data_IF_657066117817
#
_entry.id   IF_657066117817
#
_cell.length_a   1.000
_cell.length_b   1.000
_cell.length_c   1.000
_cell.angle_alpha   90.00
_cell.angle_beta   90.00
_cell.angle_gamma   90.00
#
_symmetry.space_group_name_H-M   'P 1'
#
loop_
_entity.id
_entity.type
_entity.pdbx_description
1 polymer ?
#
# COMPACT_ATOMS: atom_id res chain seq x y z
N UNK A 1 -90.26 -32.95 -2.57
CA UNK A 1 -89.69 -31.84 -3.27
C UNK A 1 -87.88 -32.46 -2.82
N UNK A 2 -87.63 -32.48 -4.32
CA UNK A 2 -86.74 -32.08 -5.19
C UNK A 2 -85.11 -32.14 -4.38
N UNK A 3 -84.02 -32.44 -4.63
CA UNK A 3 -83.25 -33.06 -5.86
C UNK A 3 -82.04 -32.99 -5.41
N UNK A 4 -81.21 -34.36 -5.30
CA UNK A 4 -80.04 -34.40 -6.37
C UNK A 4 -79.09 -33.69 -6.97
N UNK A 5 -77.85 -33.65 -6.95
CA UNK A 5 -76.78 -35.06 -7.50
C UNK A 5 -75.28 -34.67 -7.34
N UNK A 6 -74.52 -35.26 -6.54
CA UNK A 6 -73.27 -35.84 -7.14
C UNK A 6 -72.57 -35.59 -7.93
N UNK A 7 -70.94 -35.37 -7.87
CA UNK A 7 -70.47 -36.42 -8.93
C UNK A 7 -69.06 -36.64 -7.87
N UNK A 8 -68.58 -37.58 -7.35
CA UNK A 8 -67.65 -38.54 -7.26
C UNK A 8 -67.37 -39.11 -8.84
N UNK A 9 -65.88 -39.36 -9.28
CA UNK A 9 -65.71 -40.86 -10.02
C UNK A 9 -64.51 -40.14 -10.53
N UNK A 10 -63.06 -40.90 -10.50
CA UNK A 10 -62.57 -41.88 -10.56
C UNK A 10 -62.98 -42.55 -11.92
N UNK A 11 -61.85 -42.82 -12.86
CA UNK A 11 -61.88 -43.48 -13.64
C UNK A 11 -60.35 -43.61 -14.62
N UNK A 12 -59.53 -44.52 -14.83
CA UNK A 12 -59.48 -45.55 -14.61
C UNK A 12 -58.55 -45.87 -16.00
N UNK A 13 -57.61 -47.61 -15.90
CA UNK A 13 -56.79 -48.32 -16.90
C UNK A 13 -55.73 -47.87 -16.97
N UNK A 14 -54.85 -49.01 -16.95
CA UNK A 14 -54.39 -50.31 -17.11
C UNK A 14 -54.03 -51.49 -17.84
N UNK A 15 -53.76 -52.60 -17.79
CA UNK A 15 -53.21 -53.33 -18.30
C UNK A 15 -51.50 -53.58 -18.96
N UNK A 16 -50.41 -54.33 -18.22
CA UNK A 16 -50.37 -55.77 -17.97
C UNK A 16 -49.69 -56.48 -19.45
N UNK A 17 -48.93 -56.88 -18.88
CA UNK A 17 -48.52 -58.35 -19.85
C UNK A 17 -47.02 -58.43 -20.45
N UNK A 18 -46.37 -59.53 -20.31
CA UNK A 18 -45.90 -60.89 -20.08
C UNK A 18 -44.71 -60.92 -20.12
N UNK A 19 -44.04 -61.35 -19.14
CA UNK A 19 -42.88 -62.58 -19.96
C UNK A 19 -43.16 -63.63 -20.87
N UNK A 20 -42.50 -63.91 -21.66
CA UNK A 20 -42.32 -64.78 -22.70
C UNK A 20 -40.65 -64.74 -22.99
N UNK A 21 -40.08 -66.23 -22.49
CA UNK A 21 -38.78 -66.87 -22.76
C UNK A 21 -38.88 -67.62 -23.82
N UNK A 22 -37.94 -67.51 -24.83
CA UNK A 22 -37.51 -67.46 -26.18
C UNK A 22 -36.23 -67.96 -26.35
N UNK A 23 -35.35 -68.54 -26.17
CA UNK A 23 -34.45 -69.42 -26.35
C UNK A 23 -34.63 -70.05 -27.88
N UNK A 24 -33.95 -69.79 -28.61
CA UNK A 24 -33.32 -70.65 -29.81
C UNK A 24 -32.11 -70.09 -30.34
N UNK A 25 -31.33 -70.78 -30.22
CA UNK A 25 -29.66 -70.57 -31.25
C UNK A 25 -30.22 -70.84 -32.59
N UNK A 26 -29.23 -69.86 -33.47
CA UNK A 26 -28.11 -70.60 -34.57
C UNK A 26 -27.84 -69.00 -34.95
N UNK A 27 -26.50 -69.12 -35.17
CA UNK A 27 -25.25 -68.93 -36.04
C UNK A 27 -25.57 -67.86 -37.12
N UNK A 28 -23.96 -67.22 -37.26
CA UNK A 28 -23.93 -66.48 -38.37
C UNK A 28 -24.38 -65.68 -39.38
N UNK A 29 -23.90 -63.71 -38.96
CA UNK A 29 -22.60 -63.49 -39.91
C UNK A 29 -22.63 -62.08 -39.73
N UNK A 30 -21.55 -61.59 -40.02
CA UNK A 30 -20.93 -60.06 -39.73
C UNK A 30 -21.55 -59.25 -40.49
N UNK A 31 -21.45 -57.92 -40.38
CA UNK A 31 -21.47 -56.65 -41.00
C UNK A 31 -22.37 -55.90 -40.35
N UNK A 32 -22.36 -55.05 -39.37
CA UNK A 32 -22.29 -53.63 -39.38
C UNK A 32 -22.15 -53.15 -38.35
N UNK A 33 -20.86 -52.91 -37.63
CA UNK A 33 -20.16 -52.26 -37.06
C UNK A 33 -20.01 -50.73 -37.56
N UNK A 34 -20.95 -50.08 -37.88
CA UNK A 34 -20.99 -48.73 -37.94
C UNK A 34 -20.84 -48.83 -36.85
N UNK A 35 -19.23 -48.35 -36.59
CA UNK A 35 -19.51 -47.02 -35.40
C UNK A 35 -20.50 -45.82 -35.13
N UNK A 36 -21.43 -45.99 -34.50
CA UNK A 36 -21.43 -44.59 -33.70
C UNK A 36 -20.04 -44.02 -33.13
N UNK A 37 -19.75 -43.24 -33.73
CA UNK A 37 -18.78 -42.49 -32.93
C UNK A 37 -19.61 -41.69 -31.94
N UNK A 38 -18.98 -42.14 -31.06
CA UNK A 38 -19.75 -41.59 -29.56
C UNK A 38 -19.49 -40.24 -30.08
N UNK A 39 -21.23 -39.30 -29.90
CA UNK A 39 -21.14 -38.44 -30.33
C UNK A 39 -20.40 -37.78 -29.04
N UNK A 40 -19.49 -37.20 -28.58
CA UNK A 40 -18.36 -36.47 -27.57
C UNK A 40 -18.90 -34.80 -28.11
N UNK A 41 -20.47 -34.69 -28.44
CA UNK A 41 -20.90 -33.34 -28.29
C UNK A 41 -21.24 -32.75 -26.95
N UNK A 42 -20.44 -31.67 -26.67
CA UNK A 42 -21.02 -30.83 -25.62
C UNK A 42 -22.36 -30.34 -25.18
N UNK A 43 -22.36 -31.13 -24.18
CA UNK A 43 -23.51 -31.32 -23.29
C UNK A 43 -23.50 -29.83 -22.43
N UNK A 44 -24.69 -28.95 -22.68
CA UNK A 44 -25.00 -27.72 -22.47
C UNK A 44 -25.99 -27.71 -21.53
N UNK A 45 -25.99 -27.67 -20.29
CA UNK A 45 -26.98 -27.67 -18.88
C UNK A 45 -27.18 -26.46 -18.49
N UNK A 46 -28.98 -25.92 -18.34
CA UNK A 46 -29.03 -24.99 -18.20
C UNK A 46 -29.30 -24.85 -16.55
N UNK A 47 -29.18 -24.35 -15.38
CA UNK A 47 -28.98 -24.30 -14.03
C UNK A 47 -29.61 -23.07 -13.50
N UNK A 48 -29.71 -22.78 -12.44
CA UNK A 48 -30.53 -22.14 -11.86
C UNK A 48 -30.29 -22.14 -10.22
N UNK A 49 -29.44 -21.03 -9.63
CA UNK A 49 -29.38 -20.78 -8.31
C UNK A 49 -29.60 -19.64 -7.41
N UNK A 50 -30.31 -19.95 -6.24
CA UNK A 50 -30.48 -18.67 -5.52
C UNK A 50 -29.48 -18.40 -4.39
N UNK A 51 -29.20 -17.07 -4.88
CA UNK A 51 -27.95 -16.56 -3.87
C UNK A 51 -28.05 -15.15 -3.24
N UNK A 52 -27.81 -15.13 -1.80
CA UNK A 52 -28.07 -13.69 -1.13
C UNK A 52 -26.70 -12.96 -0.98
N UNK A 53 -27.06 -11.94 -0.29
CA UNK A 53 -25.17 -11.25 -0.33
C UNK A 53 -25.85 -11.06 1.69
N UNK A 54 -24.75 -11.39 1.85
CA UNK A 54 -24.58 -11.56 3.69
C UNK A 54 -24.92 -9.63 3.99
N UNK A 55 -26.04 -9.74 4.71
CA UNK A 55 -26.51 -8.47 5.38
C UNK A 55 -25.45 -7.89 6.19
N UNK A 56 -24.87 -8.87 7.07
CA UNK A 56 -24.30 -7.81 8.39
C UNK A 56 -22.23 -7.50 7.59
N UNK A 57 -22.42 -7.77 6.48
CA UNK A 57 -21.25 -7.35 5.85
C UNK A 57 -21.53 -5.57 5.67
N UNK A 58 -19.93 -4.74 5.87
CA UNK A 58 -20.42 -3.69 5.93
C UNK A 58 -19.59 -2.58 4.87
N UNK A 59 -19.24 -3.78 4.00
CA UNK A 59 -18.26 -2.99 2.69
C UNK A 59 -18.71 -3.57 1.09
N UNK A 60 -20.04 -4.14 0.85
CA UNK A 60 -20.82 -4.64 -0.33
C UNK A 60 -20.53 -3.31 -1.25
N UNK A 61 -19.52 -2.54 -1.33
CA UNK A 61 -19.49 -1.15 -1.83
C UNK A 61 -20.95 -0.29 -1.55
N UNK A 62 -20.68 0.47 -0.37
CA UNK A 62 -21.67 0.97 0.03
C UNK A 62 -22.81 1.67 -0.93
N UNK A 63 -23.91 1.87 -0.21
CA UNK A 63 -24.78 2.78 -1.23
C UNK A 63 -25.11 4.31 -0.46
N UNK A 64 -25.75 5.32 -0.07
CA UNK A 64 -25.94 6.63 0.66
C UNK A 64 -26.79 5.71 2.24
N UNK A 65 -27.39 4.66 2.09
CA UNK A 65 -27.70 3.89 3.27
C UNK A 65 -26.97 3.00 3.37
N UNK A 66 -25.70 2.43 2.53
CA UNK A 66 -25.08 1.71 3.57
C UNK A 66 -25.04 -0.08 3.13
N UNK A 67 -25.79 -0.64 2.31
CA UNK A 67 -25.72 -1.59 1.57
C UNK A 67 -26.15 -1.96 0.01
N UNK A 68 -25.30 -2.71 -0.20
CA UNK A 68 -25.72 -2.55 -1.85
C UNK A 68 -26.46 -3.93 -1.90
N UNK A 69 -27.42 -3.65 -3.08
CA UNK A 69 -28.52 -4.64 -3.31
C UNK A 69 -27.90 -5.16 -4.79
N UNK A 70 -28.44 -5.99 -5.36
CA UNK A 70 -29.06 -6.61 -6.55
C UNK A 70 -29.80 -5.81 -7.66
N UNK A 71 -29.21 -5.56 -8.82
CA UNK A 71 -29.59 -4.91 -9.84
C UNK A 71 -30.07 -5.33 -11.39
N UNK A 72 -31.06 -5.23 -11.77
CA UNK A 72 -31.46 -5.31 -12.94
C UNK A 72 -30.20 -4.93 -14.17
N UNK A 73 -29.75 -6.42 -14.67
CA UNK A 73 -28.49 -6.26 -15.74
C UNK A 73 -27.47 -6.81 -15.46
N UNK A 74 -27.27 -7.30 -13.98
CA UNK A 74 -26.31 -7.65 -13.15
C UNK A 74 -26.22 -8.50 -13.41
N UNK A 75 -24.64 -9.37 -13.71
CA UNK A 75 -24.24 -10.97 -13.87
C UNK A 75 -23.18 -11.25 -12.66
N UNK A 76 -23.57 -12.60 -12.69
CA UNK A 76 -22.52 -13.48 -11.94
C UNK A 76 -21.77 -14.30 -12.42
N UNK A 77 -19.97 -14.57 -12.27
CA UNK A 77 -19.27 -15.96 -12.53
C UNK A 77 -19.46 -16.83 -12.08
N UNK A 78 -19.17 -18.42 -12.48
CA UNK A 78 -19.25 -19.75 -11.82
C UNK A 78 -17.97 -19.93 -12.37
N UNK A 79 -17.21 -20.58 -11.45
CA UNK A 79 -15.83 -21.48 -11.79
C UNK A 79 -16.30 -22.79 -11.58
N UNK A 80 -16.37 -23.74 -12.27
CA UNK A 80 -16.40 -25.25 -12.24
C UNK A 80 -15.81 -25.97 -12.93
N UNK A 81 -15.78 -27.22 -12.96
CA UNK A 81 -14.98 -28.21 -13.82
C UNK A 81 -15.80 -28.97 -14.55
N UNK A 82 -15.21 -29.23 -15.79
CA UNK A 82 -16.13 -29.44 -16.84
C UNK A 82 -15.80 -31.26 -17.32
N UNK A 83 -14.73 -31.60 -16.50
CA UNK A 83 -14.11 -33.12 -16.72
C UNK A 83 -12.99 -32.93 -16.94
N UNK A 84 -12.45 -31.87 -18.06
CA UNK A 84 -11.46 -31.59 -18.36
C UNK A 84 -10.77 -30.55 -17.45
N UNK A 85 -10.65 -29.84 -17.07
CA UNK A 85 -10.42 -28.95 -16.09
C UNK A 85 -11.57 -27.92 -15.32
N UNK A 86 -11.66 -26.66 -14.81
CA UNK A 86 -11.97 -26.09 -14.31
C UNK A 86 -12.01 -24.93 -15.33
N UNK A 87 -13.48 -24.51 -15.76
CA UNK A 87 -13.73 -23.45 -16.64
C UNK A 87 -14.97 -22.15 -15.62
N UNK A 88 -15.26 -21.15 -16.57
CA UNK A 88 -15.64 -20.35 -15.98
C UNK A 88 -17.23 -20.24 -17.03
N UNK A 89 -18.08 -20.07 -16.65
CA UNK A 89 -18.94 -18.99 -16.69
C UNK A 89 -19.81 -18.15 -16.34
N UNK A 90 -20.42 -17.40 -17.26
CA UNK A 90 -21.20 -15.63 -16.89
C UNK A 90 -22.69 -16.01 -16.99
N UNK A 91 -23.22 -15.91 -16.04
CA UNK A 91 -25.04 -15.95 -15.67
C UNK A 91 -25.11 -15.12 -17.04
N UNK A 92 -26.78 -15.34 -17.29
CA UNK A 92 -27.61 -14.55 -18.10
C UNK A 92 -27.73 -13.45 -16.84
N UNK A 93 -28.19 -11.44 -17.57
CA UNK A 93 -28.38 -10.71 -16.70
C UNK A 93 -29.27 -11.09 -16.11
N UNK A 94 -29.33 -10.58 -15.02
CA UNK A 94 -30.53 -10.11 -14.03
C UNK A 94 -31.71 -9.37 -14.10
N UNK A 95 -33.03 -10.49 -14.38
CA UNK A 95 -34.08 -9.20 -14.52
C UNK A 95 -35.07 -8.84 -13.34
N UNK A 96 -35.76 -8.19 -13.68
CA UNK A 96 -36.70 -7.93 -12.03
C UNK A 96 -37.06 -8.49 -11.42
N UNK A 97 -37.65 -9.73 -12.22
CA UNK A 97 -38.20 -11.32 -11.19
C UNK A 97 -37.35 -11.78 -10.43
N UNK A 98 -36.30 -12.01 -11.19
CA UNK A 98 -34.91 -13.02 -10.60
C UNK A 98 -34.52 -12.28 -9.09
N UNK A 99 -35.10 -10.59 -8.99
CA UNK A 99 -34.19 -10.03 -6.95
C UNK A 99 -35.75 -10.18 -6.17
N UNK A 100 -34.94 -10.49 -5.12
CA UNK A 100 -35.77 -10.20 -4.42
C UNK A 100 -35.85 -10.25 -2.93
N UNK A 101 -36.22 -9.85 -1.74
CA UNK A 101 -35.89 -9.35 -0.50
C UNK A 101 -35.69 -8.48 -0.42
N UNK A 102 -36.03 -7.31 -1.49
CA UNK A 102 -35.53 -5.82 -1.92
C UNK A 102 -34.34 -6.03 -1.91
N UNK A 103 -33.55 -6.73 -2.97
CA UNK A 103 -32.48 -6.96 -3.68
C UNK A 103 -31.41 -7.26 -2.80
N UNK A 104 -32.15 -8.00 -1.82
CA UNK A 104 -30.60 -8.45 -1.09
C UNK A 104 -30.50 -10.20 -1.36
N UNK A 105 -31.64 -10.72 -2.51
CA UNK A 105 -31.72 -12.37 -2.62
C UNK A 105 -31.27 -11.82 -4.38
N UNK A 106 -31.03 -12.60 -4.98
CA UNK A 106 -31.50 -12.91 -6.34
C UNK A 106 -31.09 -14.48 -6.81
N UNK A 107 -31.90 -14.69 -8.17
CA UNK A 107 -31.76 -15.91 -8.83
C UNK A 107 -30.97 -16.12 -10.28
N UNK A 108 -29.97 -15.79 -10.06
CA UNK A 108 -28.63 -16.57 -11.25
C UNK A 108 -29.10 -17.57 -11.58
N UNK A 109 -29.17 -17.77 -13.45
CA UNK A 109 -29.28 -18.35 -14.36
C UNK A 109 -27.95 -18.76 -15.32
N UNK A 110 -27.54 -19.59 -15.48
CA UNK A 110 -26.42 -20.17 -16.02
C UNK A 110 -26.34 -21.14 -16.93
N UNK A 111 -25.65 -21.46 -17.99
CA UNK A 111 -25.35 -21.92 -19.01
C UNK A 111 -24.20 -22.93 -19.28
N UNK A 112 -23.86 -23.92 -18.45
CA UNK A 112 -22.82 -24.86 -18.08
C UNK A 112 -22.53 -26.11 -19.13
N UNK A 113 -21.38 -26.03 -19.67
CA UNK A 113 -20.81 -27.14 -20.64
C UNK A 113 -19.79 -28.18 -19.63
N UNK A 114 -20.39 -29.00 -20.14
CA UNK A 114 -20.15 -30.71 -19.86
C UNK A 114 -20.25 -30.39 -18.04
N UNK A 115 -20.84 -29.89 -17.38
CA UNK A 115 -20.63 -29.71 -15.90
C UNK A 115 -20.19 -31.01 -15.42
N UNK A 116 -18.92 -31.42 -14.53
CA UNK A 116 -18.72 -32.35 -13.45
C UNK A 116 -19.57 -31.64 -12.35
N UNK A 117 -20.47 -32.80 -11.56
CA UNK A 117 -21.19 -32.31 -10.51
C UNK A 117 -20.56 -33.26 -9.05
N UNK A 118 -19.06 -33.11 -8.85
CA UNK A 118 -18.52 -33.34 -7.85
C UNK A 118 -17.52 -33.40 -7.84
N UNK A 119 -17.67 -31.53 -7.99
CA UNK A 119 -16.23 -30.88 -7.55
C UNK A 119 -16.54 -29.45 -7.19
N UNK A 120 -15.71 -28.77 -5.90
CA UNK A 120 -15.41 -27.69 -5.83
C UNK A 120 -16.38 -26.35 -7.10
N UNK A 121 -16.98 -25.07 -6.94
CA UNK A 121 -17.52 -24.74 -7.01
C UNK A 121 -17.27 -23.13 -6.69
N UNK A 122 -16.68 -21.98 -7.81
CA UNK A 122 -16.59 -20.91 -6.95
C UNK A 122 -17.97 -19.76 -8.10
N UNK A 123 -18.06 -18.92 -6.92
CA UNK A 123 -19.13 -17.87 -7.47
C UNK A 123 -18.35 -16.93 -7.04
N UNK A 124 -18.23 -15.45 -8.38
CA UNK A 124 -18.12 -14.27 -7.77
C UNK A 124 -18.26 -13.48 -8.51
N UNK A 125 -18.85 -12.73 -7.64
CA UNK A 125 -19.84 -11.22 -8.08
C UNK A 125 -19.11 -9.87 -8.06
N UNK A 126 -19.33 -8.91 -8.93
CA UNK A 126 -19.79 -9.15 -9.93
C UNK A 126 -18.97 -10.13 -10.99
N UNK A 127 -20.24 -10.71 -12.55
CA UNK A 127 -19.29 -11.83 -12.56
C UNK A 127 -17.96 -10.86 -13.90
N UNK A 128 -17.63 -9.28 -13.78
CA UNK A 128 -16.74 -8.38 -14.16
C UNK A 128 -15.36 -8.86 -13.10
N UNK A 129 -15.70 -9.03 -12.46
CA UNK A 129 -14.34 -9.31 -11.49
C UNK A 129 -13.90 -10.69 -11.38
N UNK A 130 -14.10 -11.47 -12.55
CA UNK A 130 -14.03 -12.92 -12.32
C UNK A 130 -13.04 -12.84 -13.79
N UNK A 131 -11.46 -13.17 -13.69
CA UNK A 131 -10.93 -13.46 -15.09
C UNK A 131 -11.02 -14.30 -16.07
N UNK A 132 -10.54 -14.82 -16.89
CA UNK A 132 -10.76 -15.86 -17.72
C UNK A 132 -10.45 -17.33 -17.66
N UNK A 133 -9.04 -17.19 -16.92
CA UNK A 133 -9.19 -18.35 -15.77
C UNK A 133 -9.90 -18.68 -14.33
N UNK A 134 -11.20 -17.77 -14.41
CA UNK A 134 -11.92 -18.06 -12.84
C UNK A 134 -11.19 -17.70 -11.71
N UNK A 135 -9.70 -16.76 -11.78
CA UNK A 135 -9.64 -16.36 -10.50
C UNK A 135 -9.98 -14.99 -10.94
N UNK A 136 -10.10 -14.44 -9.63
CA UNK A 136 -10.31 -12.62 -9.15
C UNK A 136 -9.46 -11.72 -9.69
N UNK A 137 -9.96 -11.09 -10.08
CA UNK A 137 -9.54 -9.42 -10.77
C UNK A 137 -9.50 -8.41 -10.19
N UNK A 138 -8.13 -8.63 -9.36
CA UNK A 138 -7.71 -7.52 -8.37
C UNK A 138 -7.47 -5.97 -8.97
N UNK A 139 -6.83 -6.19 -10.36
CA UNK A 139 -6.21 -5.21 -11.27
C UNK A 139 -7.26 -4.15 -11.34
N UNK A 140 -8.65 -4.50 -11.06
CA UNK A 140 -9.93 -3.52 -11.55
C UNK A 140 -9.72 -2.62 -10.23
N UNK A 141 -8.59 -2.80 -9.03
CA UNK A 141 -9.02 -2.11 -7.68
C UNK A 141 -7.71 -0.89 -7.95
N UNK A 142 -6.93 -0.86 -9.14
CA UNK A 142 -6.01 -0.14 -9.22
C UNK A 142 -5.60 1.18 -9.08
N UNK A 143 -7.09 1.81 -9.93
CA UNK A 143 -7.31 2.84 -10.41
C UNK A 143 -9.09 2.96 -9.70
N UNK A 144 -8.91 4.05 -8.96
CA UNK A 144 -10.67 4.20 -8.38
C UNK A 144 -10.37 5.98 -8.63
N UNK A 145 -12.37 6.12 -8.22
CA UNK A 145 -11.99 7.69 -8.31
C UNK A 145 -12.67 7.91 -6.87
N UNK A 146 -12.29 7.15 -6.03
CA UNK A 146 -12.38 7.86 -4.59
C UNK A 146 -13.96 7.99 -3.62
N UNK A 147 -15.06 7.69 -4.88
CA UNK A 147 -16.44 8.15 -4.49
C UNK A 147 -17.10 7.07 -3.56
N UNK A 148 -18.19 7.13 -2.78
CA UNK A 148 -18.79 5.82 -2.85
C UNK A 148 -19.90 5.14 -3.68
N UNK A 149 -19.96 6.30 -4.95
CA UNK A 149 -20.97 5.49 -5.75
C UNK A 149 -19.91 5.00 -6.73
N UNK A 150 -19.09 4.95 -7.26
CA UNK A 150 -17.69 3.88 -7.97
C UNK A 150 -17.51 3.45 -7.38
N UNK A 151 -17.46 3.12 -6.28
CA UNK A 151 -17.48 1.69 -5.61
C UNK A 151 -18.71 1.07 -5.64
N UNK A 152 -20.10 1.52 -5.25
CA UNK A 152 -20.94 0.56 -5.62
C UNK A 152 -21.41 0.44 -6.84
N UNK A 153 -21.13 1.06 -7.75
CA UNK A 153 -20.82 0.25 -9.25
C UNK A 153 -20.46 -0.34 -9.73
N UNK A 154 -18.59 -0.26 -9.24
CA UNK A 154 -17.84 -0.32 -10.37
C UNK A 154 -16.69 -1.65 -9.17
N UNK A 155 -16.47 -1.51 -7.89
CA UNK A 155 -15.91 -2.10 -7.63
C UNK A 155 -15.99 -2.57 -6.18
N UNK A 156 -17.24 -3.45 -6.29
CA UNK A 156 -17.27 -4.62 -5.90
C UNK A 156 -17.01 -6.04 -6.12
N UNK A 157 -16.76 -6.94 -4.77
CA UNK A 157 -16.21 -8.12 -4.70
C UNK A 157 -16.61 -8.99 -3.92
N UNK A 158 -17.34 -10.37 -4.00
CA UNK A 158 -18.01 -10.93 -3.00
C UNK A 158 -18.02 -12.39 -4.02
N UNK A 159 -17.49 -13.70 -2.95
CA UNK A 159 -17.05 -14.98 -3.49
C UNK A 159 -18.18 -15.84 -2.51
N UNK A 160 -18.76 -16.59 -3.07
CA UNK A 160 -18.68 -17.90 -2.49
C UNK A 160 -17.58 -19.26 -2.81
N UNK A 161 -17.33 -20.13 -2.00
CA UNK A 161 -16.30 -21.54 -2.44
C UNK A 161 -17.23 -22.28 -1.55
N UNK A 162 -17.79 -23.34 -2.65
CA UNK A 162 -18.33 -24.47 -1.97
C UNK A 162 -18.12 -25.86 -2.77
N UNK A 163 -19.25 -26.76 -2.36
CA UNK A 163 -19.07 -28.49 -3.19
C UNK A 163 -20.50 -28.09 -4.05
N UNK A 164 -20.32 -28.67 -4.76
CA UNK A 164 -21.50 -29.06 -5.78
C UNK A 164 -21.57 -30.45 -5.82
N UNK A 165 -22.61 -31.14 -4.51
CA UNK A 165 -23.58 -32.13 -4.46
C UNK A 165 -24.50 -32.38 -4.71
N UNK A 166 -24.96 -33.13 -6.11
CA UNK A 166 -26.25 -33.35 -6.53
C UNK A 166 -26.62 -32.76 -8.00
N UNK A 167 -27.74 -32.89 -7.87
CA UNK A 167 -28.34 -32.54 -9.50
C UNK A 167 -28.47 -31.08 -9.26
N UNK A 168 -28.54 -29.50 -8.53
CA UNK A 168 -28.49 -28.63 -8.71
C UNK A 168 -27.41 -27.72 -8.01
N UNK A 169 -27.27 -26.62 -8.27
CA UNK A 169 -26.29 -25.59 -7.99
C UNK A 169 -26.27 -25.50 -6.05
N UNK A 170 -25.63 -25.15 -5.73
CA UNK A 170 -25.49 -25.46 -4.25
C UNK A 170 -26.47 -23.26 -4.32
N UNK A 171 -27.19 -23.17 -3.49
CA UNK A 171 -27.90 -22.44 -2.96
C UNK A 171 -26.91 -21.68 -2.06
N UNK A 172 -26.60 -20.71 -1.95
CA UNK A 172 -25.53 -19.81 -0.88
C UNK A 172 -25.68 -18.17 -0.50
N UNK A 173 -24.79 -17.94 0.33
CA UNK A 173 -24.64 -16.32 0.48
C UNK A 173 -23.31 -15.95 0.43
N UNK A 174 -23.25 -15.10 -0.83
CA UNK A 174 -21.74 -14.53 -0.71
C UNK A 174 -20.93 -13.78 0.23
N UNK A 175 -19.94 -13.90 0.75
CA UNK A 175 -19.11 -13.34 1.05
C UNK A 175 -17.89 -12.19 0.90
N UNK A 176 -17.94 -10.90 1.12
CA UNK A 176 -17.77 -10.15 0.76
C UNK A 176 -15.63 -10.34 0.72
N UNK A 177 -14.75 -9.47 -0.15
CA UNK A 177 -13.53 -9.93 -0.22
C UNK A 177 -12.43 -8.57 -0.24
N UNK A 178 -13.14 -7.27 0.14
CA UNK A 178 -12.56 -6.41 0.01
C UNK A 178 -12.26 -5.54 1.45
N UNK A 179 -11.57 -4.90 2.09
CA UNK A 179 -11.66 -3.79 3.11
C UNK A 179 -11.72 -2.72 2.03
N UNK A 180 -12.45 -1.51 2.78
CA UNK A 180 -12.98 0.35 2.35
C UNK A 180 -11.99 0.48 3.52
N UNK A 181 -11.67 1.73 3.00
CA UNK A 181 -11.12 2.96 3.51
C UNK A 181 -11.71 4.16 3.47
N UNK A 182 -11.89 4.62 4.60
CA UNK A 182 -12.65 5.89 4.59
C UNK A 182 -11.85 7.11 5.29
N UNK A 183 -11.10 7.90 4.39
CA UNK A 183 -9.61 8.43 4.58
C UNK A 183 -10.51 9.89 5.19
N UNK A 184 -9.77 10.06 6.13
CA UNK A 184 -9.89 11.82 6.15
C UNK A 184 -8.46 11.97 6.81
N UNK A 185 -8.22 12.93 5.67
CA UNK A 185 -6.61 13.14 5.63
C UNK A 185 -5.97 14.70 6.54
N UNK A 186 -4.99 14.76 7.39
CA UNK A 186 -4.78 16.10 8.20
C UNK A 186 -3.42 16.54 8.01
N UNK A 187 -3.51 18.08 8.06
CA UNK A 187 -1.48 18.44 7.90
C UNK A 187 -0.84 17.39 9.03
N UNK A 188 0.28 17.90 9.14
CA UNK A 188 1.37 17.37 10.13
C UNK A 188 1.14 17.87 11.69
N UNK A 189 0.63 19.15 11.61
CA UNK A 189 0.38 19.54 12.81
C UNK A 189 -1.29 18.96 13.46
N UNK A 190 -2.26 18.53 12.82
CA UNK A 190 -2.82 18.21 12.68
C UNK A 190 -4.54 18.74 13.05
N UNK A 191 -4.09 20.26 12.70
CA UNK A 191 -5.05 21.26 13.19
C UNK A 191 -6.15 21.47 11.87
N UNK A 192 -5.80 21.50 10.55
CA UNK A 192 -6.30 21.57 9.13
C UNK A 192 -6.32 20.00 8.46
N UNK A 193 -8.12 19.94 8.30
CA UNK A 193 -8.18 18.97 7.25
C UNK A 193 -7.77 19.30 5.98
N UNK A 194 -7.22 18.59 5.50
CA UNK A 194 -6.87 18.70 3.60
C UNK A 194 -7.17 17.77 3.10
N UNK A 195 -8.22 16.56 3.19
CA UNK A 195 -9.01 15.97 2.66
C UNK A 195 -10.16 16.79 1.31
N UNK A 196 -10.41 17.98 1.67
CA UNK A 196 -10.97 18.53 0.83
C UNK A 196 -10.69 18.98 -0.64
N UNK A 197 -8.59 19.35 -0.51
CA UNK A 197 -8.05 19.44 -1.94
C UNK A 197 -7.30 18.58 -2.08
N UNK A 198 -7.60 17.23 -1.53
CA UNK A 198 -6.83 16.21 -2.27
C UNK A 198 -7.61 15.49 -3.73
N UNK A 199 -6.82 15.74 -4.50
CA UNK A 199 -6.74 15.31 -5.96
C UNK A 199 -6.17 13.94 -6.26
N UNK A 200 -5.61 13.91 -5.35
CA UNK A 200 -4.76 12.06 -5.57
C UNK A 200 -4.43 11.18 -4.45
N UNK A 201 -4.59 10.06 -4.06
CA UNK A 201 -4.20 9.61 -3.38
C UNK A 201 -3.46 8.05 -3.50
N UNK A 202 -2.49 7.62 -3.42
CA UNK A 202 -1.98 6.36 -3.87
C UNK A 202 -1.91 5.67 -1.91
N UNK A 203 -2.29 4.68 -1.80
CA UNK A 203 -2.47 3.66 -0.91
C UNK A 203 -1.59 2.06 -1.48
N UNK A 204 -0.61 2.21 -0.91
CA UNK A 204 0.42 0.73 -1.51
C UNK A 204 0.95 -0.30 0.13
N UNK A 205 0.59 -1.32 0.04
CA UNK A 205 0.56 -2.26 0.85
C UNK A 205 1.55 -3.25 0.47
N UNK A 206 3.19 -3.48 0.34
CA UNK A 206 3.88 -4.37 -0.10
C UNK A 206 3.84 -3.95 -1.93
N UNK A 207 3.34 -5.02 -2.78
CA UNK A 207 3.36 -4.93 -4.23
C UNK A 207 1.97 -5.08 -4.40
N UNK A 208 0.90 -4.27 -3.71
CA UNK A 208 -0.15 -3.76 -3.94
C UNK A 208 -0.63 -2.56 -3.78
N UNK A 209 -0.63 -1.75 -5.23
CA UNK A 209 -0.59 -0.09 -5.35
C UNK A 209 -2.08 0.50 -5.83
N UNK A 210 -2.80 0.76 -5.32
CA UNK A 210 -4.36 1.82 -5.51
C UNK A 210 -4.14 3.06 -5.45
N UNK A 211 -4.38 3.29 -6.48
CA UNK A 211 -4.63 5.18 -7.05
C UNK A 211 -5.74 5.75 -6.84
N UNK A 212 -6.39 6.63 -6.49
CA UNK A 212 -7.16 7.84 -6.29
C UNK A 212 -7.50 8.70 -6.77
N UNK A 213 -7.84 8.82 -8.13
CA UNK A 213 -7.92 10.28 -8.87
C UNK A 213 -9.20 11.18 -8.82
N UNK A 214 -9.81 12.41 -7.91
CA UNK A 214 -10.75 12.54 -7.82
C UNK A 214 -10.77 14.39 -7.93
N UNK A 215 -11.72 14.90 -8.23
CA UNK A 215 -12.17 16.08 -7.86
C UNK A 215 -11.87 16.16 -6.75
N UNK A 216 -11.23 17.52 -6.59
CA UNK A 216 -11.31 18.28 -4.90
C UNK A 216 -12.91 18.54 -4.56
N UNK A 217 -13.53 17.83 -3.63
CA UNK A 217 -14.83 17.71 -2.97
C UNK A 217 -14.15 17.57 -1.11
N UNK A 218 -15.75 18.06 -0.84
CA UNK A 218 -15.65 17.90 0.84
C UNK A 218 -16.11 16.07 1.15
N UNK A 219 -15.62 15.83 2.31
CA UNK A 219 -16.01 14.25 2.34
C UNK A 219 -14.86 13.23 2.25
N UNK A 220 -14.90 12.57 3.13
CA UNK A 220 -13.64 11.01 2.68
C UNK A 220 -13.32 10.89 1.75
N UNK A 221 -12.76 10.01 1.31
CA UNK A 221 -11.98 9.96 0.55
C UNK A 221 -12.09 7.88 0.61
N UNK A 222 -12.95 7.37 -0.37
CA UNK A 222 -12.80 6.09 0.00
C UNK A 222 -11.85 5.05 -0.92
N UNK A 223 -11.67 4.12 -0.29
CA UNK A 223 -10.65 3.17 -1.36
C UNK A 223 -10.32 2.30 -1.27
N UNK A 224 -10.90 0.75 -1.63
CA UNK A 224 -11.33 -0.43 -1.98
C UNK A 224 -9.70 -1.14 -1.85
N UNK A 225 -9.46 -1.95 -1.27
CA UNK A 225 -8.07 -2.15 -0.96
C UNK A 225 -8.52 -3.86 -1.25
N UNK A 226 -7.56 -5.21 -1.56
CA UNK A 226 -7.39 -6.16 -0.99
C UNK A 226 -7.01 -6.73 0.65
N UNK A 227 -7.47 -7.57 1.29
CA UNK A 227 -7.21 -7.61 2.59
C UNK A 227 -6.13 -7.63 3.06
N UNK A 228 -5.47 -6.97 4.33
CA UNK A 228 -4.20 -7.35 4.35
C UNK A 228 -4.32 -7.54 5.97
N UNK A 229 -2.96 -8.40 5.97
CA UNK A 229 -2.64 -8.91 7.48
C UNK A 229 -1.07 -8.23 7.66
N UNK A 230 -1.36 -7.96 8.71
CA UNK A 230 0.35 -7.31 9.66
C UNK A 230 1.29 -6.81 7.95
N UNK A 231 0.68 -5.98 7.52
CA UNK A 231 1.56 -5.06 6.80
C UNK A 231 1.78 -3.41 6.85
N UNK A 232 3.19 -3.01 6.05
CA UNK A 232 2.93 -1.42 6.51
C UNK A 232 2.35 -1.25 5.26
N UNK A 233 1.62 -0.13 5.52
CA UNK A 233 0.56 0.78 4.37
C UNK A 233 1.34 1.90 4.25
N UNK A 234 1.75 2.38 2.88
CA UNK A 234 2.55 3.82 2.30
C UNK A 234 0.89 4.36 2.20
N UNK A 235 0.61 5.75 2.79
CA UNK A 235 -0.38 6.30 1.45
C UNK A 235 0.56 7.81 1.47
N UNK A 236 0.30 8.13 0.08
CA UNK A 236 0.91 9.16 -0.58
C UNK A 236 -0.13 10.16 -0.99
N UNK A 237 -0.25 11.30 -0.96
CA UNK A 237 -1.22 12.55 -1.75
C UNK A 237 -0.64 13.38 -1.86
N UNK A 238 -1.21 13.96 -3.04
CA UNK A 238 -1.09 15.73 -3.38
C UNK A 238 -2.37 16.42 -2.88
N UNK A 239 -2.18 17.46 -2.15
CA UNK A 239 -2.86 18.54 -1.48
C UNK A 239 -2.74 19.69 -2.18
N UNK A 240 -3.15 20.05 -3.00
CA UNK A 240 -3.21 21.54 -4.27
C UNK A 240 -1.97 21.40 -4.44
N UNK A 241 -0.82 22.11 -3.49
CA UNK A 241 0.55 22.39 -4.23
C UNK A 241 1.33 21.58 -3.49
N UNK A 242 1.11 20.81 -2.67
CA UNK A 242 1.70 20.57 -1.65
C UNK A 242 1.91 18.61 -1.50
N UNK A 243 2.98 17.81 -1.37
CA UNK A 243 2.86 16.49 -1.38
C UNK A 243 2.94 16.34 -0.08
N UNK A 244 1.86 15.07 0.32
CA UNK A 244 2.06 14.07 1.45
C UNK A 244 2.92 12.97 1.89
N UNK A 245 3.09 12.38 2.80
CA UNK A 245 3.27 11.12 3.04
C UNK A 245 3.10 10.27 4.54
N UNK A 246 2.44 9.74 4.76
CA UNK A 246 1.96 8.84 6.01
C UNK A 246 2.40 7.06 5.72
N UNK A 247 3.33 6.56 6.74
CA UNK A 247 3.62 5.56 6.82
C UNK A 247 3.14 4.72 8.22
N UNK A 248 2.02 3.80 8.13
CA UNK A 248 1.24 2.85 8.77
C UNK A 248 1.86 1.47 9.00
N UNK A 249 2.46 1.27 10.26
CA UNK A 249 3.39 -0.40 10.39
C UNK A 249 2.33 -1.29 10.78
N UNK A 250 2.50 -2.50 10.34
CA UNK A 250 2.11 -3.51 10.91
C UNK A 250 0.72 -3.55 10.94
N UNK A 251 -0.19 -2.96 10.20
CA UNK A 251 -1.46 -2.90 9.65
C UNK A 251 -2.62 -4.11 9.55
N UNK A 252 -3.45 -4.34 9.56
CA UNK A 252 -4.59 -5.70 9.13
C UNK A 252 -5.63 -4.53 8.97
N UNK A 253 -6.33 -5.03 7.67
CA UNK A 253 -7.35 -4.61 7.43
C UNK A 253 -8.35 -5.99 6.43
N UNK A 254 -9.20 -6.71 7.67
CA UNK A 254 -9.82 -7.28 6.67
C UNK A 254 -10.95 -7.08 6.12
N UNK A 255 -11.42 -8.24 5.20
CA UNK A 255 -12.14 -8.61 4.21
C UNK A 255 -13.68 -8.16 5.06
N UNK A 256 -15.00 -7.87 4.29
CA UNK A 256 -15.97 -7.59 5.11
C UNK A 256 -15.99 -6.50 6.03
N UNK A 257 -15.06 -5.66 5.75
CA UNK A 257 -14.90 -4.21 7.13
C UNK A 257 -14.42 -3.51 6.46
N UNK A 258 -15.58 -1.99 6.58
CA UNK A 258 -15.52 -0.39 6.48
C UNK A 258 -14.08 0.04 7.82
N UNK A 259 -13.48 0.96 7.35
CA UNK A 259 -12.38 1.93 8.48
C UNK A 259 -12.86 2.79 7.63
N UNK A 260 -13.36 3.93 9.10
CA UNK A 260 -12.91 5.24 8.97
C UNK A 260 -11.99 5.99 9.95
N UNK A 261 -10.60 6.16 9.06
CA UNK A 261 -9.97 6.60 9.77
C UNK A 261 -9.57 8.05 9.35
N UNK A 262 -8.53 8.41 10.57
CA UNK A 262 -8.47 9.90 10.16
C UNK A 262 -6.72 10.44 10.70
N UNK A 263 -5.60 10.68 9.74
CA UNK A 263 -4.64 10.05 9.39
C UNK A 263 -3.98 11.88 9.10
N UNK A 264 -3.07 11.96 10.41
CA UNK A 264 -2.27 13.17 10.10
C UNK A 264 -0.72 12.66 8.95
N UNK A 265 -0.84 13.65 8.21
CA UNK A 265 -0.03 13.36 7.16
C UNK A 265 1.14 14.32 6.99
N UNK A 266 2.52 13.78 7.07
CA UNK A 266 3.43 14.50 6.76
C UNK A 266 3.89 15.20 5.24
N UNK A 267 4.75 16.34 5.49
CA UNK A 267 4.37 17.40 4.09
C UNK A 267 5.51 16.78 3.51
N UNK A 268 6.16 16.25 2.07
CA UNK A 268 6.92 15.88 1.28
C UNK A 268 7.46 17.54 0.23
N UNK A 269 8.77 18.12 1.03
CA UNK A 269 8.96 19.68 0.46
C UNK A 269 10.43 19.54 -0.33
N UNK A 270 10.52 20.01 -0.95
CA UNK A 270 12.30 20.27 -1.54
C UNK A 270 13.07 20.67 -0.32
N UNK A 271 14.47 20.20 -0.72
CA UNK A 271 14.83 20.53 0.51
C UNK A 271 15.41 22.01 0.45
N UNK A 272 14.96 23.01 -0.59
CA UNK A 272 15.35 24.56 -1.17
C UNK A 272 13.99 25.31 0.16
N UNK A 273 13.04 24.68 0.57
CA UNK A 273 11.70 25.23 1.11
C UNK A 273 11.82 24.51 3.13
N UNK A 274 12.98 24.10 3.16
CA UNK A 274 13.00 23.38 4.59
C UNK A 274 13.66 24.67 5.97
N UNK A 275 12.86 24.70 6.71
CA UNK A 275 12.97 25.33 7.66
C UNK A 275 13.36 24.62 8.85
N UNK A 276 13.26 25.70 9.71
CA UNK A 276 14.07 25.36 11.28
C UNK A 276 13.40 24.08 12.18
N UNK A 277 12.26 24.00 11.45
CA UNK A 277 11.48 22.69 12.56
C UNK A 277 11.98 21.37 11.58
N UNK A 278 12.44 21.38 10.51
CA UNK A 278 12.91 20.25 9.67
C UNK A 278 14.37 20.01 9.58
N UNK A 279 15.38 20.32 10.98
CA UNK A 279 15.96 19.75 11.71
C UNK A 279 15.67 18.71 11.97
N UNK A 280 16.69 17.67 11.70
CA UNK A 280 16.42 16.13 12.23
C UNK A 280 15.89 15.45 11.20
N UNK A 281 15.52 16.29 10.02
CA UNK A 281 14.44 15.36 8.86
C UNK A 281 15.62 14.53 8.05
N UNK A 282 15.55 14.11 7.08
CA UNK A 282 16.61 13.86 5.58
C UNK A 282 16.02 14.62 4.54
N UNK A 283 17.09 14.72 3.73
CA UNK A 283 17.11 14.53 2.57
C UNK A 283 17.36 13.48 1.88
N UNK A 284 16.70 13.23 0.73
CA UNK A 284 16.94 12.05 -0.19
C UNK A 284 17.27 12.56 -1.76
N UNK A 285 17.62 11.52 -2.31
CA UNK A 285 18.53 11.68 -3.57
C UNK A 285 17.75 12.64 -4.60
N UNK A 286 16.09 12.17 -4.59
CA UNK A 286 15.29 13.09 -5.16
C UNK A 286 15.58 14.79 -4.77
N UNK A 287 15.97 15.24 -4.03
CA UNK A 287 15.72 16.28 -3.39
C UNK A 287 14.93 16.82 -2.76
N UNK A 288 13.96 16.09 -1.98
CA UNK A 288 13.04 16.39 -1.04
C UNK A 288 13.98 15.96 0.55
N UNK A 289 12.51 16.52 1.38
CA UNK A 289 12.91 15.94 2.61
C UNK A 289 11.67 15.47 3.35
N UNK A 290 12.42 14.41 4.54
CA UNK A 290 11.01 12.88 4.18
C UNK A 290 11.85 12.83 5.77
N UNK A 291 11.01 12.51 6.62
CA UNK A 291 10.82 12.53 8.46
C UNK A 291 12.35 11.63 8.47
N UNK A 292 12.55 10.80 7.84
CA UNK A 292 13.34 9.69 8.27
C UNK A 292 14.00 8.87 7.25
N UNK A 293 14.74 8.15 7.06
CA UNK A 293 15.44 6.56 6.06
C UNK A 293 13.90 5.87 6.45
N UNK A 294 13.23 5.34 7.15
CA UNK A 294 12.34 4.42 6.77
C UNK A 294 10.91 5.23 5.72
N UNK A 295 11.02 6.47 5.58
CA UNK A 295 9.34 7.21 4.99
C UNK A 295 10.36 7.14 3.70
N UNK A 296 11.46 7.61 3.50
CA UNK A 296 11.96 8.06 2.59
C UNK A 296 12.13 6.03 1.43
N UNK A 297 12.51 5.51 2.01
CA UNK A 297 12.47 3.85 1.50
C UNK A 297 11.33 3.31 0.85
N UNK A 298 10.08 3.80 1.98
CA UNK A 298 8.35 3.88 1.92
C UNK A 298 8.22 4.25 0.08
N UNK A 299 8.68 5.32 -0.52
CA UNK A 299 8.23 5.78 -1.55
C UNK A 299 9.32 5.87 -2.26
N UNK A 300 10.21 4.50 -2.31
CA UNK A 300 11.15 4.38 -3.28
C UNK A 300 12.54 5.19 -3.36
N UNK A 301 12.35 5.71 -2.08
CA UNK A 301 13.84 7.36 -2.25
C UNK A 301 14.77 7.03 -1.47
N UNK A 302 16.15 7.05 -1.46
CA UNK A 302 17.38 6.71 -0.53
C UNK A 302 17.60 8.52 0.09
N UNK A 303 17.67 8.05 1.36
CA UNK A 303 18.30 9.32 2.09
C UNK A 303 19.70 9.10 1.84
N UNK A 304 20.41 10.13 1.92
CA UNK A 304 21.70 10.83 2.02
C UNK A 304 22.37 11.70 2.68
N UNK A 305 21.03 12.60 3.27
CA UNK A 305 21.59 13.37 4.72
C UNK A 305 20.89 13.89 6.02
N UNK A 306 21.57 14.12 6.73
CA UNK A 306 20.18 14.58 7.55
C UNK A 306 20.60 16.54 8.15
N UNK A 307 18.92 17.61 7.92
CA UNK A 307 19.52 18.30 8.28
C UNK A 307 19.59 18.95 9.65
N UNK A 308 20.84 19.42 9.73
CA UNK A 308 21.30 20.22 10.94
C UNK A 308 21.50 21.27 11.42
N UNK A 309 21.46 22.22 10.64
CA UNK A 309 21.10 23.29 10.77
C UNK A 309 20.05 23.97 9.29
N UNK A 310 19.29 25.17 10.00
CA UNK A 310 18.91 26.40 8.75
C UNK A 310 18.94 27.39 9.21
N UNK A 311 19.36 27.82 8.05
CA UNK A 311 19.85 29.56 8.25
C UNK A 311 20.63 29.86 7.23
N UNK A 312 21.30 30.83 7.44
CA UNK A 312 22.61 31.37 6.79
C UNK A 312 23.59 30.63 6.82
N UNK A 313 24.58 29.29 6.44
CA UNK A 313 25.65 29.08 7.07
C UNK A 313 27.07 30.13 7.12
N UNK A 314 26.99 31.44 6.32
CA UNK A 314 28.10 32.54 5.95
C UNK A 314 29.40 32.32 6.94
N UNK A 315 30.07 31.39 6.63
CA UNK A 315 31.74 31.86 6.75
C UNK A 315 31.83 32.21 5.03
N UNK A 316 32.48 33.30 4.85
CA UNK A 316 32.70 34.48 3.31
C UNK A 316 32.63 33.44 2.12
N UNK A 317 32.31 32.24 2.51
CA UNK A 317 33.24 31.64 0.83
C UNK A 317 32.30 30.53 -0.11
N UNK A 318 31.08 30.05 0.73
CA UNK A 318 30.22 29.55 0.20
C UNK A 318 29.27 30.05 0.01
N UNK A 319 28.69 30.01 -1.68
CA UNK A 319 27.37 30.41 -2.03
C UNK A 319 25.83 30.62 -1.22
N UNK A 320 24.76 30.99 -1.72
CA UNK A 320 23.36 31.79 -1.17
C UNK A 320 22.86 30.28 -0.55
N UNK A 321 23.43 29.49 0.69
CA UNK A 321 22.55 28.14 1.00
C UNK A 321 21.99 28.84 2.06
N UNK A 322 20.78 27.89 2.34
CA UNK A 322 19.55 27.94 3.42
C UNK A 322 20.00 27.30 4.42
N UNK A 323 20.73 26.00 4.49
CA UNK A 323 21.05 25.20 5.76
C UNK A 323 22.52 24.37 5.55
N UNK A 324 22.56 23.20 6.13
CA UNK A 324 23.75 22.06 6.69
C UNK A 324 22.75 21.60 6.77
N UNK A 325 23.54 19.89 6.11
CA UNK A 325 22.83 18.75 6.45
C UNK A 325 24.46 17.73 6.54
N UNK A 326 24.29 17.11 7.53
CA UNK A 326 25.19 15.83 7.69
C UNK A 326 24.96 14.64 7.29
N UNK A 327 26.39 14.15 6.20
CA UNK A 327 26.20 12.57 6.00
C UNK A 327 25.66 11.70 6.64
N UNK A 328 24.82 10.59 6.55
CA UNK A 328 24.15 9.53 7.55
C UNK A 328 24.88 8.73 7.91
N UNK A 329 26.33 8.51 7.43
CA UNK A 329 27.31 7.93 8.26
C UNK A 329 29.14 9.01 8.27
N UNK A 330 29.71 8.30 9.09
CA UNK A 330 30.94 8.86 8.34
C UNK A 330 31.61 8.81 7.27
N UNK A 331 32.06 9.37 6.79
CA UNK A 331 33.08 9.59 5.35
C UNK A 331 33.83 8.46 4.91
N UNK A 332 34.36 7.78 6.18
CA UNK A 332 35.23 6.17 6.14
C UNK A 332 35.32 5.25 7.83
N UNK A 333 35.26 4.42 7.48
CA UNK A 333 34.88 3.71 8.83
C UNK A 333 36.06 3.44 10.36
N UNK A 334 37.33 4.28 9.23
CA UNK A 334 38.29 4.46 10.37
C UNK A 334 38.97 5.76 10.36
N UNK A 335 39.98 6.48 11.62
CA UNK A 335 40.33 7.64 11.49
C UNK A 335 41.41 7.39 10.57
N UNK A 336 41.53 8.86 9.75
CA UNK A 336 42.12 9.34 8.90
C UNK A 336 43.01 10.64 9.15
N UNK A 337 44.17 11.05 9.01
CA UNK A 337 45.19 11.97 9.02
C UNK A 337 44.61 12.97 7.87
N UNK A 338 44.66 14.33 8.56
CA UNK A 338 44.00 15.59 7.97
C UNK A 338 44.06 15.63 6.72
N UNK A 339 45.16 15.70 6.42
CA UNK A 339 45.52 15.57 4.72
C UNK A 339 44.87 14.85 3.79
N UNK A 340 44.03 13.85 4.17
CA UNK A 340 43.45 12.85 3.31
C UNK A 340 41.81 12.85 3.99
N UNK A 341 41.19 13.60 5.02
CA UNK A 341 39.76 14.72 5.61
C UNK A 341 39.01 14.83 4.24
N UNK A 342 39.79 15.85 3.58
CA UNK A 342 38.99 16.77 2.84
C UNK A 342 38.35 15.91 1.64
N UNK A 343 39.29 15.04 1.09
CA UNK A 343 38.85 13.88 -0.40
C UNK A 343 38.17 12.78 0.79
N UNK A 344 38.34 12.55 1.41
CA UNK A 344 37.08 11.22 2.36
C UNK A 344 36.01 11.93 2.42
N UNK A 345 35.86 13.31 2.83
CA UNK A 345 34.35 14.32 3.07
C UNK A 345 33.79 14.40 1.50
N UNK A 346 34.82 14.77 0.87
CA UNK A 346 33.99 15.16 -0.91
C UNK A 346 33.55 14.14 -1.56
N UNK A 347 34.11 12.99 -1.40
CA UNK A 347 34.27 11.13 -1.64
C UNK A 347 32.46 10.76 -1.08
N UNK A 348 32.85 10.54 0.76
CA UNK A 348 31.53 10.40 1.00
C UNK A 348 31.21 9.19 1.06
N UNK A 349 32.05 7.94 0.79
CA UNK A 349 32.00 6.82 0.02
C UNK A 349 30.76 6.67 -1.53
N UNK A 350 31.58 7.58 -1.99
CA UNK A 350 30.48 7.38 -3.24
C UNK A 350 28.81 7.96 -3.11
N UNK A 351 28.24 8.42 -2.23
CA UNK A 351 27.12 8.96 -1.83
C UNK A 351 26.58 10.31 -3.03
N UNK A 352 26.07 9.91 -3.89
CA UNK A 352 25.50 10.75 -4.87
C UNK A 352 24.57 11.97 -3.99
N UNK A 353 24.77 12.88 -4.08
CA UNK A 353 23.95 14.25 -3.25
C UNK A 353 22.78 15.07 -4.57
N UNK A 354 21.80 15.65 -4.44
CA UNK A 354 21.18 16.37 -5.05
C UNK A 354 21.75 17.42 -5.83
N UNK A 355 21.42 17.43 -7.10
CA UNK A 355 21.68 18.78 -7.73
C UNK A 355 21.21 20.16 -7.03
N UNK A 356 21.52 21.31 -6.98
CA UNK A 356 21.48 22.15 -6.41
C UNK A 356 21.97 22.40 -4.90
N UNK A 357 22.92 21.58 -3.98
CA UNK A 357 23.29 21.76 -3.29
C UNK A 357 25.38 21.73 -3.51
N UNK A 358 25.85 22.31 -2.41
CA UNK A 358 27.54 22.37 -2.97
C UNK A 358 28.36 21.08 -2.95
N UNK A 359 27.70 20.09 -3.00
CA UNK A 359 28.24 18.81 -2.60
C UNK A 359 28.98 18.50 -1.65
N UNK A 360 29.55 17.57 -1.20
CA UNK A 360 29.99 16.80 -0.10
C UNK A 360 31.20 17.67 0.43
N UNK A 361 31.93 18.28 1.62
CA UNK A 361 32.76 18.99 1.71
C UNK A 361 33.42 18.97 3.09
N UNK A 362 34.57 19.00 3.96
CA UNK A 362 34.74 18.69 4.97
C UNK A 362 34.62 20.69 5.59
N UNK A 363 33.64 20.54 6.57
CA UNK A 363 33.09 21.59 7.15
C UNK A 363 34.48 22.28 8.14
N UNK A 364 34.07 23.53 7.89
CA UNK A 364 34.99 24.41 9.06
C UNK A 364 34.75 24.04 10.51
N UNK A 365 35.35 24.78 11.31
CA UNK A 365 34.99 25.10 12.65
C UNK A 365 33.08 25.46 13.12
N UNK A 366 33.45 26.63 12.37
CA UNK A 366 31.86 27.41 12.56
C UNK A 366 30.94 26.67 11.54
N UNK A 367 30.86 26.04 10.74
CA UNK A 367 29.85 25.21 10.20
C UNK A 367 29.77 24.08 10.95
N UNK A 368 30.96 23.50 11.64
CA UNK A 368 30.23 22.74 12.49
C UNK A 368 29.93 23.07 13.89
N UNK A 369 30.44 23.97 14.44
CA UNK A 369 29.29 24.90 15.22
C UNK A 369 27.83 25.11 15.17
N UNK A 370 27.46 25.34 13.83
CA UNK A 370 26.19 25.56 13.17
C UNK A 370 25.35 24.25 13.14
N UNK A 371 26.40 23.31 12.86
CA UNK A 371 25.52 21.36 13.08
C UNK A 371 25.38 21.46 14.76
N UNK A 372 26.29 21.35 15.14
CA UNK A 372 26.26 21.49 16.88
C UNK A 372 24.96 22.09 17.31
N UNK A 373 24.85 23.65 17.07
CA UNK A 373 23.45 23.88 17.83
C UNK A 373 22.13 23.87 16.92
N UNK A 374 22.19 23.37 15.98
CA UNK A 374 20.88 23.13 15.39
C UNK A 374 20.49 21.83 15.97
N UNK A 375 20.92 20.50 15.69
CA UNK A 375 20.85 19.50 16.57
C UNK A 375 20.47 19.43 17.86
N UNK A 376 21.30 20.49 18.66
CA UNK A 376 21.19 20.87 20.06
C UNK A 376 19.72 21.24 20.40
N UNK A 377 19.59 22.68 19.89
CA UNK A 377 18.42 23.08 19.76
C UNK A 377 17.06 22.05 19.46
N UNK A 378 17.25 21.51 18.33
CA UNK A 378 15.98 20.09 18.23
C UNK A 378 15.91 19.47 19.45
N UNK A 379 16.86 18.83 19.85
CA UNK A 379 16.98 18.31 21.26
C UNK A 379 16.59 18.99 22.27
N UNK A 380 16.44 20.14 22.32
CA UNK A 380 16.33 20.79 23.84
C UNK A 380 14.84 21.36 23.50
N UNK A 381 14.37 21.76 21.92
CA UNK A 381 12.98 22.17 21.81
C UNK A 381 13.44 23.63 22.43
N UNK A 382 14.56 24.29 22.54
CA UNK A 382 15.28 25.89 22.76
C UNK A 382 16.38 26.24 22.33
N UNK A 383 16.15 27.52 21.13
CA UNK A 383 17.68 27.88 20.86
C UNK A 383 19.23 27.63 21.78
N UNK A 384 19.60 26.82 21.00
CA UNK A 384 21.21 26.83 21.58
C UNK A 384 21.96 27.90 21.01
N UNK A 385 22.42 28.55 21.38
CA UNK A 385 23.84 29.45 20.60
C UNK A 385 25.15 29.65 21.23
N UNK A 386 25.04 29.16 21.94
CA UNK A 386 26.52 29.15 22.70
C UNK A 386 27.61 28.56 21.55
N UNK A 387 28.71 29.14 21.40
CA UNK A 387 29.61 29.23 20.77
C UNK A 387 30.62 27.55 21.24
N UNK A 388 31.34 27.24 19.87
CA UNK A 388 32.05 26.21 20.28
C UNK A 388 33.08 26.64 21.02
N UNK A 389 33.86 26.13 22.08
CA UNK A 389 35.30 26.19 22.88
C UNK A 389 35.94 24.96 23.35
N UNK A 390 36.68 25.34 23.93
CA UNK A 390 37.93 24.76 24.36
C UNK A 390 36.67 24.30 25.94
N UNK A 391 36.25 24.91 26.51
CA UNK A 391 35.79 24.58 27.50
C UNK A 391 34.36 23.58 27.54
N UNK A 392 34.07 22.35 27.43
CA UNK A 392 33.21 21.78 26.91
C UNK A 392 31.76 22.09 27.07
N UNK A 393 30.95 21.77 26.11
CA UNK A 393 29.62 22.24 25.64
C UNK A 393 29.04 20.71 25.75
N UNK A 394 28.27 20.47 26.91
CA UNK A 394 27.64 18.54 27.10
C UNK A 394 26.57 18.90 26.06
N UNK A 395 26.08 19.76 26.12
CA UNK A 395 24.27 20.11 24.73
C UNK A 395 25.09 19.66 23.27
N UNK A 396 26.48 19.79 22.83
CA UNK A 396 27.05 19.07 21.78
C UNK A 396 27.42 17.90 21.78
N UNK A 397 27.74 16.84 22.91
CA UNK A 397 28.12 15.81 22.97
C UNK A 397 27.42 14.89 21.84
N UNK A 398 28.17 14.02 21.52
CA UNK A 398 27.38 12.78 21.13
C UNK A 398 26.27 12.33 21.75
N UNK A 399 26.07 12.36 22.72
CA UNK A 399 25.03 11.31 24.27
C UNK A 399 24.10 11.99 23.89
N UNK A 400 23.66 13.59 23.33
CA UNK A 400 23.03 14.76 23.05
C UNK A 400 22.30 14.51 21.16
N UNK A 401 23.10 14.47 20.66
CA UNK A 401 23.39 14.72 19.34
C UNK A 401 22.67 13.77 18.83
N UNK A 402 23.30 12.50 19.23
CA UNK A 402 23.13 11.16 18.32
C UNK A 402 21.62 10.55 18.53
N UNK A 403 20.41 11.12 19.55
CA UNK A 403 18.91 11.12 19.49
C UNK A 403 18.42 11.83 18.22
N UNK A 404 18.80 12.35 17.70
CA UNK A 404 18.28 12.74 16.88
C UNK A 404 19.01 12.39 15.13
N UNK A 405 20.32 12.14 15.20
CA UNK A 405 21.01 11.45 13.88
C UNK A 405 20.13 9.91 13.87
N UNK A 406 20.30 9.87 14.89
CA UNK A 406 19.88 7.86 14.62
C UNK A 406 18.25 7.91 14.50
N UNK A 407 17.51 8.73 15.07
CA UNK A 407 15.98 8.96 15.25
C UNK A 407 15.53 8.80 13.27
N UNK A 408 16.62 10.06 12.77
CA UNK A 408 16.16 10.48 11.42
C UNK A 408 16.82 8.99 10.43
N UNK A 409 17.70 8.13 11.05
CA UNK A 409 18.11 6.72 10.60
C UNK A 409 19.44 6.81 10.02
N UNK A 410 20.74 7.58 10.73
CA UNK A 410 21.53 7.98 10.19
C UNK A 410 22.54 7.18 11.07
N UNK A 411 23.63 6.95 11.17
CA UNK A 411 24.79 6.38 12.44
C UNK A 411 25.22 7.67 12.93
N UNK A 412 24.89 6.93 14.39
CA UNK A 412 25.39 8.40 15.50
C UNK A 412 27.47 8.96 15.52
N UNK A 413 27.54 9.82 15.68
CA UNK A 413 28.80 10.47 15.71
C UNK A 413 29.67 10.01 16.80
N UNK A 414 30.96 9.45 16.66
CA UNK A 414 31.44 8.66 17.79
C UNK A 414 31.73 9.70 18.65
N UNK A 415 32.03 9.43 19.85
CA UNK A 415 32.30 9.93 21.25
C UNK A 415 34.18 10.38 20.92
N UNK A 416 34.20 10.60 20.03
CA UNK A 416 36.12 11.37 19.73
C UNK A 416 36.10 12.83 19.33
N UNK A 417 36.98 12.95 18.40
CA UNK A 417 37.87 13.97 17.68
C UNK A 417 37.13 14.01 16.12
N UNK A 418 36.39 15.07 15.31
CA UNK A 418 35.80 14.99 13.93
C UNK A 418 36.50 16.06 13.61
N UNK A 419 37.45 15.92 12.51
CA UNK A 419 38.03 16.75 11.96
C UNK A 419 37.29 17.78 11.10
N UNK A 420 37.59 19.33 11.17
CA UNK A 420 37.46 20.43 10.30
C UNK A 420 38.12 20.89 9.45
N UNK A 421 38.00 21.66 8.67
CA UNK A 421 38.84 22.45 6.97
C UNK A 421 39.92 23.33 8.20
N UNK A 422 39.34 23.58 9.38
CA UNK A 422 40.03 25.24 9.94
C UNK A 422 41.45 24.79 10.53
N UNK A 423 42.48 25.40 10.27
CA UNK A 423 43.41 25.23 10.74
C UNK A 423 43.63 25.89 12.04
N UNK A 424 44.75 25.39 12.80
CA UNK A 424 44.96 26.05 14.06
C UNK A 424 46.07 26.37 13.97
N UNK A 425 47.28 25.42 13.38
CA UNK A 425 48.66 26.36 12.94
C UNK A 425 48.93 25.60 11.80
N UNK A 426 50.45 25.79 11.96
CA UNK A 426 50.98 24.86 10.38
C UNK A 426 51.27 23.28 10.68
N UNK A 427 50.77 22.48 12.27
CA UNK A 427 51.70 21.57 12.58
C UNK A 427 49.82 20.85 13.24
N UNK A 428 48.65 21.75 13.39
CA UNK A 428 47.77 21.33 13.75
C UNK A 428 46.44 21.71 13.58
N UNK A 429 45.59 21.38 13.77
CA UNK A 429 43.95 21.33 12.94
C UNK A 429 43.07 21.41 13.86
N UNK A 430 42.02 22.74 14.09
CA UNK A 430 41.00 22.20 15.24
C UNK A 430 40.16 21.45 14.28
N UNK A 431 39.74 20.18 15.69
CA UNK A 431 38.37 19.96 15.35
C UNK A 431 37.29 20.18 16.25
N UNK A 432 36.09 19.00 16.20
CA UNK A 432 35.33 18.73 17.39
C UNK A 432 35.58 17.24 18.33
N UNK A 433 35.80 17.55 19.92
CA UNK A 433 35.80 16.17 20.49
C UNK A 433 34.17 16.14 20.60
N UNK A 434 33.29 15.42 20.15
CA UNK A 434 32.13 14.59 20.54
C UNK A 434 31.66 14.17 21.78
N UNK A 435 32.82 13.61 22.36
CA UNK A 435 32.94 12.93 23.99
C UNK A 435 32.43 13.92 24.75
N UNK A 436 32.54 15.24 24.66
CA UNK A 436 32.10 16.81 25.75
C UNK A 436 31.55 17.68 24.89
N UNK A 437 31.76 17.38 23.79
CA UNK A 437 31.34 18.58 22.96
C UNK A 437 32.50 20.05 23.20
N UNK A 438 33.53 20.02 23.18
CA UNK A 438 34.74 20.96 22.96
C UNK A 438 35.47 21.25 21.36
N UNK A 439 35.80 22.34 21.51
CA UNK A 439 36.69 22.01 20.41
C UNK A 439 38.64 21.56 21.10
N UNK A 440 39.00 20.68 19.82
CA UNK A 440 40.72 20.38 20.47
C UNK A 440 41.56 20.27 19.35
N UNK A 441 42.36 20.63 18.98
CA UNK A 441 43.29 20.77 18.83
C UNK A 441 43.63 19.39 18.28
N UNK A 442 44.46 18.86 16.87
CA UNK A 442 44.98 17.57 16.28
C UNK A 442 45.86 18.08 15.66
N UNK A 443 47.30 17.10 15.67
CA UNK A 443 48.40 17.08 14.57
C UNK A 443 47.77 16.33 13.11
N UNK A 444 48.33 17.58 12.19
CA UNK A 444 47.59 17.04 11.10
C UNK A 444 48.30 15.48 10.18
N UNK A 445 49.27 15.20 10.69
CA UNK A 445 50.23 13.87 11.15
C UNK A 445 49.58 12.78 11.48
N UNK A 446 48.48 12.94 12.53
CA UNK A 446 48.25 11.68 13.38
C UNK A 446 46.92 11.02 12.98
N UNK A 447 46.48 10.21 12.50
CA UNK A 447 45.11 9.44 12.25
C UNK A 447 44.15 9.34 13.42
N UNK A 448 44.07 10.41 13.87
CA UNK A 448 43.25 10.30 15.22
C UNK A 448 41.78 11.01 15.09
N UNK A 449 41.25 11.34 13.94
CA UNK A 449 39.80 11.73 13.28
C UNK A 449 39.30 11.52 12.79
N UNK A 450 38.14 11.14 13.02
CA UNK A 450 36.63 11.06 12.37
C UNK A 450 36.30 12.15 11.31
N UNK A 451 36.06 11.76 10.06
CA UNK A 451 35.15 12.60 9.01
C UNK A 451 33.82 12.47 8.82
N UNK A 452 32.86 12.95 9.12
CA UNK A 452 31.16 13.60 8.51
C UNK A 452 31.32 14.49 7.77
N UNK A 453 30.97 14.15 6.47
CA UNK A 453 30.73 14.94 5.29
C UNK A 453 29.53 15.94 5.92
N UNK A 454 29.63 17.03 4.92
CA UNK A 454 28.22 18.07 5.23
C UNK A 454 28.28 18.34 3.81
N UNK A 455 26.78 18.96 3.77
CA UNK A 455 26.63 19.54 2.22
C UNK A 455 26.10 21.37 2.89
N UNK A 456 25.59 22.16 1.81
CA UNK A 456 25.10 23.44 1.87
C UNK A 456 23.68 22.86 0.98
N UNK A 457 23.01 23.39 1.43
CA UNK A 457 21.35 23.43 0.38
C UNK A 457 20.88 24.41 0.72
#
# INVERSE_FOLDING_TARGET
MKKTMRFLSIVALAFVGAVMTGCSNDDDSAIDKSQQLENTSKKVVTMTTSVALDAGATTRALTGEGVKTFAVGEQMAIVYSNGSGMVKAVSRALKADDIKDAGTSASFTFDLETPDKSIDVTYIYPASMARADGSINYDALANQDGTLASLASNLDLATYKGEWLGENLPSCTLENQLAILALTLKDSDGANEITGNVTDVTVKADEDTYTVTRSAAAGPIYVAIKPIASKNVVVTTTGGSKDYVKLLTGKTYASGNGYSVSWRMTPIIPFTEATANDVGRVIAIDGKVYDNTTIATAVNTTAVAIISYVGNPKDAEVGWYRGLAIGMSDAVTDRVVWNAAASAAESNNGTVVPGGTSGWFLPSLTQLEKVCQGLATKKSGTAITTKLSTVGNPSYAASNLNSIITGAGGAGLQAWGYWSSTESTSTTVNGVSFSSGKISDGDKTYGIGYVRSVIAF
#
